data_IF_376871360578
#
_entry.id   IF_376871360578
#
_cell.length_a   1.000
_cell.length_b   1.000
_cell.length_c   1.000
_cell.angle_alpha   90.00
_cell.angle_beta   90.00
_cell.angle_gamma   90.00
#
_symmetry.space_group_name_H-M   'P 1'
#
loop_
_entity.id
_entity.type
_entity.pdbx_description
1 polymer ?
#
# COMPACT_ATOMS: atom_id res chain seq x y z
N UNK A 1 -1.19 9.63 -1.08
CA UNK A 1 -0.06 9.93 -1.39
C UNK A 1 0.83 9.08 -0.29
N UNK A 2 1.94 7.92 -0.34
CA UNK A 2 2.54 7.68 0.65
C UNK A 2 3.77 9.03 1.02
N UNK A 3 3.31 9.10 1.81
CA UNK A 3 4.75 10.34 3.01
C UNK A 3 5.74 9.84 3.57
N UNK A 4 6.69 10.19 3.11
CA UNK A 4 7.95 9.42 3.67
C UNK A 4 7.99 10.39 5.33
N UNK A 5 7.85 9.18 6.42
CA UNK A 5 7.91 9.54 7.55
C UNK A 5 9.24 9.79 7.93
N UNK A 6 9.56 11.35 7.90
CA UNK A 6 10.79 11.43 8.41
C UNK A 6 11.35 10.85 10.06
N UNK A 7 10.19 10.91 10.88
CA UNK A 7 10.00 11.14 11.98
C UNK A 7 9.45 9.46 12.73
N UNK A 8 9.88 8.98 11.82
CA UNK A 8 8.99 7.35 12.86
C UNK A 8 8.66 7.64 14.38
N UNK A 9 7.80 7.05 14.89
CA UNK A 9 7.29 6.95 16.09
C UNK A 9 8.17 5.40 16.52
N UNK A 10 8.84 5.88 17.86
CA UNK A 10 9.64 5.73 18.75
C UNK A 10 9.28 3.58 18.50
N UNK A 11 8.06 3.37 18.51
CA UNK A 11 7.78 1.55 18.51
C UNK A 11 8.26 1.02 16.96
N UNK A 12 7.62 1.59 16.32
CA UNK A 12 8.00 1.23 14.38
C UNK A 12 9.30 1.40 14.53
N UNK A 13 10.42 2.35 14.55
CA UNK A 13 12.04 1.91 15.09
C UNK A 13 12.48 0.74 15.71
N UNK A 14 11.69 0.60 16.75
CA UNK A 14 12.17 -0.64 17.47
C UNK A 14 11.35 -1.90 17.24
N UNK A 15 10.30 -2.37 16.04
CA UNK A 15 9.74 -3.58 15.34
C UNK A 15 11.06 -3.56 14.38
N UNK A 16 10.98 -2.35 13.56
CA UNK A 16 11.99 -2.42 12.78
C UNK A 16 13.75 -3.31 13.13
N UNK A 17 13.80 -2.56 13.88
CA UNK A 17 15.25 -2.84 14.84
C UNK A 17 15.55 -4.61 15.45
N UNK A 18 14.21 -4.70 15.90
CA UNK A 18 13.79 -6.21 16.75
C UNK A 18 13.41 -7.04 15.46
N UNK A 19 12.80 -6.84 14.16
CA UNK A 19 12.00 -7.82 13.44
C UNK A 19 12.69 -7.63 11.77
N UNK A 20 12.02 -6.34 11.41
CA UNK A 20 12.64 -6.55 10.35
C UNK A 20 13.78 -6.29 9.49
N UNK A 21 14.77 -5.89 10.10
CA UNK A 21 16.21 -5.64 10.18
C UNK A 21 17.15 -6.90 9.93
N UNK A 22 16.73 -7.50 11.20
CA UNK A 22 17.87 -8.76 11.13
C UNK A 22 16.69 -10.06 10.59
N UNK A 23 15.70 -10.12 10.22
CA UNK A 23 15.37 -10.71 9.21
C UNK A 23 15.62 -10.32 7.29
N UNK A 24 15.80 -9.28 7.55
CA UNK A 24 16.26 -9.07 6.10
C UNK A 24 17.84 -9.11 6.35
N UNK A 25 18.62 -8.77 6.58
CA UNK A 25 19.92 -9.33 7.09
C UNK A 25 20.70 -10.99 7.02
N UNK A 26 19.35 -11.41 7.70
CA UNK A 26 19.67 -12.79 7.59
C UNK A 26 19.79 -13.35 6.48
N UNK A 27 18.27 -12.89 5.88
CA UNK A 27 17.98 -13.27 4.09
C UNK A 27 18.87 -12.90 3.14
N UNK A 28 19.15 -11.68 3.32
CA UNK A 28 20.30 -11.31 2.39
C UNK A 28 21.84 -12.15 2.81
N UNK A 29 22.31 -12.44 3.78
CA UNK A 29 23.50 -13.28 3.82
C UNK A 29 23.16 -14.50 3.28
N UNK A 30 21.91 -15.23 3.80
CA UNK A 30 21.73 -16.37 3.20
C UNK A 30 21.81 -16.62 1.79
N UNK A 31 21.57 -15.47 0.84
CA UNK A 31 21.45 -15.05 -0.94
C UNK A 31 22.65 -15.15 -0.82
N UNK A 32 23.79 -14.53 -0.35
CA UNK A 32 25.32 -14.15 -0.75
C UNK A 32 25.93 -15.38 -0.38
N UNK A 33 25.76 -16.16 0.83
CA UNK A 33 26.36 -17.26 1.41
C UNK A 33 26.40 -18.54 0.35
N UNK A 34 25.35 -18.80 -0.17
CA UNK A 34 24.46 -19.48 -1.44
C UNK A 34 24.77 -19.13 -2.81
N UNK A 35 25.30 -18.17 -3.64
CA UNK A 35 25.90 -17.73 -4.36
C UNK A 35 27.23 -17.75 -4.37
N UNK A 36 27.97 -17.85 -3.22
CA UNK A 36 29.61 -17.00 -3.03
C UNK A 36 30.53 -18.31 -2.86
N UNK A 37 29.74 -18.80 -1.63
CA UNK A 37 30.23 -19.99 -0.42
C UNK A 37 31.29 -19.27 0.58
N UNK A 38 31.66 -18.00 0.86
CA UNK A 38 32.22 -17.42 1.40
C UNK A 38 31.23 -17.53 3.02
N UNK A 39 30.75 -18.15 3.57
CA UNK A 39 30.70 -18.29 4.80
C UNK A 39 31.11 -17.76 5.96
N UNK A 40 32.45 -17.36 5.84
CA UNK A 40 32.98 -16.46 7.42
C UNK A 40 32.61 -15.29 7.12
N UNK A 41 32.28 -14.32 5.93
CA UNK A 41 32.22 -13.21 5.50
C UNK A 41 30.96 -12.16 6.29
N UNK A 42 30.04 -14.08 5.79
CA UNK A 42 28.36 -13.71 6.17
C UNK A 42 28.64 -13.73 7.69
N UNK A 43 28.97 -14.85 8.61
CA UNK A 43 29.01 -14.75 9.69
C UNK A 43 29.25 -13.48 10.52
N UNK A 44 30.43 -12.95 10.18
CA UNK A 44 31.12 -11.55 10.18
C UNK A 44 29.52 -10.55 10.43
N UNK A 45 29.44 -10.54 9.25
CA UNK A 45 28.36 -9.32 8.77
C UNK A 45 26.77 -9.73 9.59
N UNK A 46 26.52 -11.08 10.10
CA UNK A 46 25.41 -11.29 11.28
C UNK A 46 25.71 -10.71 12.43
N UNK A 47 26.79 -10.59 13.19
CA UNK A 47 27.34 -10.29 14.17
C UNK A 47 26.80 -9.09 14.47
N UNK A 48 28.05 -8.86 12.97
CA UNK A 48 27.68 -7.03 12.88
C UNK A 48 25.92 -6.13 13.13
N UNK A 49 25.58 -6.89 11.96
CA UNK A 49 23.89 -6.59 12.31
C UNK A 49 23.11 -6.82 12.86
N UNK A 50 23.68 -7.78 14.23
CA UNK A 50 22.87 -8.30 15.41
C UNK A 50 23.19 -7.23 16.33
N UNK A 51 24.55 -6.77 16.42
CA UNK A 51 24.71 -5.78 17.26
C UNK A 51 23.84 -4.30 17.05
N UNK A 52 24.00 -3.99 15.80
CA UNK A 52 23.18 -3.15 15.22
C UNK A 52 21.85 -2.87 15.90
N UNK A 53 21.21 -4.27 15.36
CA UNK A 53 19.72 -4.38 15.89
C UNK A 53 19.53 -4.41 17.41
N UNK A 54 20.38 -4.91 18.29
CA UNK A 54 20.32 -4.66 19.72
C UNK A 54 20.49 -3.05 19.97
N UNK A 55 21.29 -2.49 19.74
CA UNK A 55 21.50 -1.02 19.83
C UNK A 55 20.58 -0.23 19.51
N UNK A 56 19.70 -0.16 18.07
CA UNK A 56 18.46 -0.24 17.74
C UNK A 56 17.43 -0.34 18.89
N UNK A 57 17.56 -1.29 19.42
CA UNK A 57 16.12 -1.70 20.04
C UNK A 57 16.58 -0.99 21.43
N UNK A 58 17.78 -0.23 22.04
CA UNK A 58 18.13 0.08 23.29
C UNK A 58 17.96 1.35 23.47
N UNK A 59 18.38 2.10 22.00
CA UNK A 59 18.35 3.39 21.84
C UNK A 59 17.93 4.04 20.23
N UNK A 60 16.45 3.78 19.79
CA UNK A 60 15.70 3.58 18.64
C UNK A 60 16.15 4.95 17.90
N UNK A 61 16.85 5.92 18.39
CA UNK A 61 17.11 6.88 17.52
C UNK A 61 18.33 7.13 17.00
N UNK A 62 19.48 5.73 17.07
CA UNK A 62 20.56 5.64 16.41
C UNK A 62 19.81 4.70 14.94
N UNK A 63 18.51 3.78 14.78
CA UNK A 63 18.60 3.09 13.48
C UNK A 63 17.53 4.08 12.62
N UNK A 64 17.00 5.04 13.09
CA UNK A 64 16.69 6.28 12.44
C UNK A 64 17.24 6.29 11.08
N UNK A 65 18.60 6.71 11.02
CA UNK A 65 19.01 6.98 9.57
C UNK A 65 19.17 5.93 9.01
N UNK A 66 19.24 4.42 9.17
CA UNK A 66 18.96 3.32 8.32
C UNK A 66 17.55 2.77 8.09
N UNK A 67 16.57 3.34 8.89
CA UNK A 67 15.63 2.69 8.77
C UNK A 67 14.77 4.13 7.81
N UNK A 68 14.60 5.45 7.82
CA UNK A 68 14.80 6.19 6.74
C UNK A 68 15.80 6.25 5.32
N UNK A 69 16.75 5.82 5.27
CA UNK A 69 17.29 5.59 4.01
C UNK A 69 16.45 4.24 3.27
N UNK A 70 16.11 2.60 3.92
CA UNK A 70 15.25 1.79 3.60
C UNK A 70 14.70 2.45 2.88
N UNK A 71 13.65 2.98 3.67
CA UNK A 71 12.34 3.28 2.96
C UNK A 71 12.31 4.35 1.88
N UNK A 72 13.65 5.44 1.73
CA UNK A 72 13.42 6.33 0.67
C UNK A 72 14.03 5.43 -0.46
N UNK A 73 15.05 4.03 -0.19
CA UNK A 73 15.20 3.41 -1.47
C UNK A 73 14.34 2.28 -1.57
N UNK A 74 13.10 2.15 -1.03
CA UNK A 74 11.62 1.28 -1.73
C UNK A 74 10.76 2.08 -2.04
N UNK A 75 10.77 3.22 -1.52
CA UNK A 75 9.57 3.88 -2.11
C UNK A 75 8.91 4.41 -3.74
N UNK A 76 10.20 3.83 -4.12
CA UNK A 76 9.77 3.77 -5.79
C UNK A 76 8.84 2.40 -6.15
N UNK A 77 9.53 1.47 -5.57
CA UNK A 77 8.84 -0.05 -5.69
C UNK A 77 7.47 0.28 -5.25
N UNK A 78 7.15 0.55 -4.08
CA UNK A 78 5.42 0.80 -3.49
C UNK A 78 4.81 1.50 -4.32
N UNK A 79 5.27 2.67 -4.68
CA UNK A 79 4.30 3.31 -6.02
C UNK A 79 4.16 3.02 -7.18
N UNK A 80 5.41 1.82 -7.42
CA UNK A 80 4.79 0.98 -9.15
C UNK A 80 4.06 0.14 -8.71
N UNK A 81 4.51 -0.45 -7.58
CA UNK A 81 3.27 -1.61 -7.28
C UNK A 81 1.83 -1.10 -6.51
N UNK A 82 1.83 0.17 -5.97
CA UNK A 82 0.25 0.52 -6.14
C UNK A 82 0.06 0.80 -7.44
N UNK A 83 0.59 1.64 -8.39
CA UNK A 83 0.01 1.73 -9.65
C UNK A 83 -0.36 0.66 -10.71
N UNK A 84 0.08 -0.34 -10.64
CA UNK A 84 0.34 -1.73 -10.99
C UNK A 84 -1.05 -2.30 -10.26
N UNK A 85 -1.03 -2.75 -9.30
CA UNK A 85 -2.03 -3.28 -8.55
C UNK A 85 -3.79 -2.54 -8.85
N UNK A 86 -3.39 -1.11 -8.98
CA UNK A 86 -4.51 -0.34 -9.58
C UNK A 86 -5.20 -0.66 -10.61
N UNK A 87 -3.82 -0.60 -11.90
CA UNK A 87 -4.13 -0.80 -13.17
C UNK A 87 -4.73 -2.64 -13.25
N UNK A 88 -4.10 -3.56 -12.52
CA UNK A 88 -4.75 -4.83 -12.83
C UNK A 88 -6.25 -4.57 -12.00
N UNK A 89 -6.40 -4.16 -11.07
CA UNK A 89 -8.21 -4.22 -10.69
C UNK A 89 -8.69 -3.58 -11.57
N UNK A 90 -8.16 -2.02 -12.07
CA UNK A 90 -9.35 -1.89 -13.17
C UNK A 90 -9.13 -2.24 -14.63
N UNK A 91 -8.37 -3.23 -14.97
CA UNK A 91 -8.32 -3.37 -16.61
C UNK A 91 -8.79 -5.28 -16.18
N UNK A 92 -8.38 -6.01 -15.19
CA UNK A 92 -8.33 -7.03 -14.77
C UNK A 92 -10.19 -7.41 -14.39
N UNK A 93 -10.70 -6.49 -13.77
CA UNK A 93 -11.93 -6.44 -12.85
C UNK A 93 -13.01 -5.59 -13.51
N UNK A 94 -12.62 -4.49 -13.29
CA UNK A 94 -13.71 -3.63 -13.41
C UNK A 94 -14.30 -3.41 -15.21
N UNK A 95 -13.08 -3.26 -15.80
CA UNK A 95 -13.28 -3.66 -17.26
C UNK A 95 -14.37 -4.38 -18.27
N UNK A 96 -13.55 -5.72 -17.96
CA UNK A 96 -14.54 -6.91 -18.11
C UNK A 96 -15.65 -6.84 -17.92
N UNK A 97 -15.83 -6.57 -16.51
CA UNK A 97 -17.58 -6.49 -15.76
C UNK A 97 -18.49 -5.46 -16.37
N UNK A 98 -17.36 -4.14 -17.20
CA UNK A 98 -18.19 -3.29 -17.85
C UNK A 98 -18.73 -3.78 -19.21
N UNK A 99 -17.67 -4.63 -19.76
CA UNK A 99 -18.06 -5.04 -21.18
C UNK A 99 -18.90 -6.18 -21.10
N UNK A 100 -18.79 -7.11 -20.49
CA UNK A 100 -20.19 -8.01 -20.28
C UNK A 100 -21.75 -7.03 -20.11
N UNK A 101 -21.34 -6.39 -19.18
CA UNK A 101 -22.54 -5.41 -18.96
C UNK A 101 -23.39 -4.69 -20.52
N UNK A 102 -22.27 -4.05 -21.13
CA UNK A 102 -22.26 -3.50 -22.71
C UNK A 102 -22.43 -4.63 -23.43
N UNK A 103 -22.07 -6.05 -23.18
CA UNK A 103 -22.62 -7.07 -24.27
C UNK A 103 -24.26 -7.31 -23.85
N UNK A 104 -24.64 -7.49 -22.53
CA UNK A 104 -25.75 -8.57 -22.14
C UNK A 104 -26.83 -7.10 -22.45
N UNK A 105 -26.43 -5.68 -22.73
CA UNK A 105 -27.69 -4.99 -22.88
C UNK A 105 -28.07 -4.18 -21.74
N UNK A 106 -27.52 -4.43 -20.56
CA UNK A 106 -27.62 -4.19 -18.77
C UNK A 106 -27.42 -2.97 -18.95
N UNK A 107 -27.73 -1.64 -18.68
CA UNK A 107 -27.54 -0.12 -18.88
C UNK A 107 -28.34 0.23 -17.53
N UNK A 108 -27.52 -0.21 -16.22
CA UNK A 108 -28.10 0.06 -14.83
C UNK A 108 -27.63 1.72 -14.84
N UNK A 109 -26.90 2.36 -15.21
CA UNK A 109 -26.94 3.88 -15.05
C UNK A 109 -28.63 4.45 -15.78
N UNK A 110 -28.77 4.15 -17.09
CA UNK A 110 -30.13 4.44 -17.57
C UNK A 110 -29.65 5.71 -18.36
N UNK A 111 -28.55 5.72 -19.14
CA UNK A 111 -27.66 6.73 -19.51
C UNK A 111 -28.09 7.33 -20.64
N UNK A 112 -28.74 6.26 -21.62
CA UNK A 112 -29.21 6.37 -23.12
C UNK A 112 -30.57 7.06 -22.29
N UNK A 113 -31.13 8.27 -22.42
CA UNK A 113 -32.02 9.50 -22.78
C UNK A 113 -32.60 8.93 -24.50
N UNK A 114 -33.73 9.06 -24.45
CA UNK A 114 -34.47 9.65 -25.94
C UNK A 114 -34.22 10.38 -26.30
N UNK A 115 -33.86 10.75 -27.55
CA UNK A 115 -33.28 12.24 -28.01
C UNK A 115 -34.36 12.83 -28.28
N UNK A 116 -34.35 13.96 -27.40
CA UNK A 116 -34.76 15.16 -26.86
C UNK A 116 -35.42 14.94 -26.03
N UNK A 117 -35.49 14.05 -24.69
CA UNK A 117 -35.71 14.09 -23.57
C UNK A 117 -34.53 14.27 -22.29
N UNK A 118 -34.77 15.28 -21.37
CA UNK A 118 -34.01 15.16 -19.99
C UNK A 118 -34.04 14.33 -19.47
N UNK A 119 -32.70 13.58 -19.31
CA UNK A 119 -32.34 12.49 -18.05
C UNK A 119 -33.39 12.88 -16.70
N UNK A 120 -34.02 13.36 -16.61
CA UNK A 120 -34.64 13.97 -14.96
C UNK A 120 -35.26 13.24 -14.72
N UNK A 121 -35.39 12.44 -13.51
CA UNK A 121 -36.07 11.55 -13.18
C UNK A 121 -36.66 12.30 -12.08
N UNK A 122 -38.24 12.20 -12.07
CA UNK A 122 -38.60 12.75 -11.06
C UNK A 122 -38.86 12.31 -9.90
N UNK A 123 -38.85 13.05 -8.81
CA UNK A 123 -38.46 12.19 -7.36
C UNK A 123 -40.13 11.26 -7.36
N UNK A 124 -39.67 9.88 -7.39
CA UNK A 124 -40.56 9.10 -6.78
C UNK A 124 -41.10 9.18 -5.24
N UNK A 125 -41.85 9.79 -5.17
CA UNK A 125 -42.32 9.45 -3.58
C UNK A 125 -43.05 11.44 -3.15
N UNK A 126 -44.43 10.80 -2.32
CA UNK A 126 -45.05 11.99 -1.82
C UNK A 126 -44.13 12.40 -0.61
N UNK A 127 -42.99 13.55 -0.81
CA UNK A 127 -42.35 13.80 0.32
C UNK A 127 -43.15 14.90 0.94
N UNK A 128 -43.78 14.95 2.21
CA UNK A 128 -44.16 15.87 2.99
C UNK A 128 -43.11 16.92 3.10
N UNK A 129 -43.89 18.30 2.83
CA UNK A 129 -42.81 19.18 3.08
C UNK A 129 -42.71 19.62 4.98
N UNK A 130 -43.22 19.11 5.86
CA UNK A 130 -43.25 19.18 7.11
C UNK A 130 -41.56 17.76 7.68
N UNK A 131 -41.16 16.93 6.63
CA UNK A 131 -39.51 16.00 6.95
C UNK A 131 -38.86 16.72 6.56
N UNK A 132 -38.61 18.10 5.82
CA UNK A 132 -37.25 18.67 5.92
C UNK A 132 -37.12 19.42 7.70
N UNK A 133 -38.11 20.22 7.61
CA UNK A 133 -38.11 20.83 8.99
C UNK A 133 -37.83 20.42 9.99
N UNK A 134 -37.57 18.78 10.01
CA UNK A 134 -36.73 17.69 11.21
C UNK A 134 -35.79 17.33 11.31
N UNK A 135 -34.94 17.72 10.14
CA UNK A 135 -33.59 17.11 9.95
C UNK A 135 -32.56 18.55 10.90
N UNK A 136 -32.47 18.88 11.94
CA UNK A 136 -31.61 19.51 12.60
C UNK A 136 -31.19 18.74 13.80
#
# INVERSE_FOLDING_TARGET
MISIQWNPERKQLRQFAGIWFPAFCALVGWSIARKTGHWHDVEVGWIVAGVISILGLVFPPIIRPIFVGLILLTYPIGWVVSHVLLGLIFYGIVTPIGIILRLTGHDPLQINAPLGNSLWKSPTGKMDPASYLRQS
#
